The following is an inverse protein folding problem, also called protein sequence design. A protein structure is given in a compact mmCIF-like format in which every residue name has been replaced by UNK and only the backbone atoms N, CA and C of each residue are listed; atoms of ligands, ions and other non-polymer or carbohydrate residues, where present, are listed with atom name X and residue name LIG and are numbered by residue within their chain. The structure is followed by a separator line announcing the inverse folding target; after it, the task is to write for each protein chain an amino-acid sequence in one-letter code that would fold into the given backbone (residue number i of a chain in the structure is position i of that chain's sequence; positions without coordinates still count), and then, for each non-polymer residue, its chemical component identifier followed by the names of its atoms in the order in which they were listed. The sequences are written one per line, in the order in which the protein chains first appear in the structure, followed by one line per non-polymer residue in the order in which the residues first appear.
data_IF_684811255771
#
_entry.id   IF_684811255771
#
_cell.length_a   1.000
_cell.length_b   1.000
_cell.length_c   1.000
_cell.angle_alpha   90.00
_cell.angle_beta   90.00
_cell.angle_gamma   90.00
#
_symmetry.space_group_name_H-M   'P 1'
#
loop_
_entity.id
_entity.type
_entity.pdbx_description
1 polymer ?
#
# COMPACT_ATOMS: atom_id res chain seq x y z
N UNK A 1 14.90 8.78 82.11
CA UNK A 1 15.19 9.65 80.78
C UNK A 1 13.64 10.02 80.33
N UNK A 2 12.92 10.69 80.42
CA UNK A 2 11.62 11.47 80.24
C UNK A 2 11.89 11.69 78.48
N UNK A 3 10.45 10.75 78.17
CA UNK A 3 10.12 11.27 76.87
C UNK A 3 9.56 11.94 76.44
N UNK A 4 10.44 13.81 76.10
CA UNK A 4 9.48 14.43 76.31
C UNK A 4 8.60 14.72 74.51
N UNK A 5 7.61 14.81 74.66
CA UNK A 5 6.90 14.69 73.36
C UNK A 5 7.07 15.40 72.21
N UNK A 6 7.59 14.43 71.04
CA UNK A 6 8.10 15.23 69.75
C UNK A 6 7.35 16.32 69.51
N UNK A 7 7.92 17.78 69.43
CA UNK A 7 7.57 18.79 68.36
C UNK A 7 6.72 18.89 66.88
N UNK A 8 5.71 19.66 66.69
CA UNK A 8 5.38 18.94 65.40
C UNK A 8 6.01 19.13 63.93
N UNK A 9 7.22 19.47 64.52
CA UNK A 9 8.67 19.95 63.61
C UNK A 9 9.23 18.76 63.16
N UNK A 10 9.53 18.12 64.63
CA UNK A 10 10.40 16.66 64.88
C UNK A 10 9.17 15.74 63.83
N UNK A 11 7.92 15.34 64.70
CA UNK A 11 6.94 14.64 63.49
C UNK A 11 7.05 15.30 62.06
N UNK A 12 7.23 16.23 61.76
CA UNK A 12 7.03 16.59 60.26
C UNK A 12 7.76 15.84 59.61
N UNK A 13 9.68 16.36 59.69
CA UNK A 13 10.60 15.89 59.75
C UNK A 13 10.78 14.01 59.60
N UNK A 14 10.39 13.58 60.35
CA UNK A 14 10.36 12.04 60.62
C UNK A 14 9.43 11.57 59.91
N UNK A 15 8.44 12.13 59.23
CA UNK A 15 7.71 11.84 58.01
C UNK A 15 7.97 12.12 56.90
N UNK A 16 9.02 13.10 56.79
CA UNK A 16 9.25 13.22 55.32
C UNK A 16 10.29 12.09 55.11
N UNK A 17 11.07 11.98 55.66
CA UNK A 17 12.72 11.01 55.93
C UNK A 17 11.71 9.38 56.15
N UNK A 18 10.53 9.29 56.51
CA UNK A 18 9.92 7.87 56.25
C UNK A 18 9.63 8.00 54.86
N UNK A 19 8.73 8.78 54.63
CA UNK A 19 8.55 8.97 52.63
C UNK A 19 9.70 8.83 51.66
N UNK A 20 10.29 9.50 52.21
CA UNK A 20 12.08 9.46 51.40
C UNK A 20 12.62 8.29 51.09
N UNK A 21 12.53 7.67 52.58
CA UNK A 21 13.05 5.99 52.93
C UNK A 21 12.55 5.12 51.54
N UNK A 22 10.58 5.46 51.87
CA UNK A 22 10.20 5.03 51.34
C UNK A 22 10.07 4.56 49.84
N UNK A 23 10.05 5.94 49.66
CA UNK A 23 10.55 6.10 48.21
C UNK A 23 11.10 5.51 47.67
N UNK A 24 12.80 5.41 47.94
CA UNK A 24 14.13 5.04 47.79
C UNK A 24 13.96 3.35 47.74
N UNK A 25 13.50 3.04 49.04
CA UNK A 25 13.79 1.31 49.06
C UNK A 25 12.46 1.02 48.57
N UNK A 26 11.35 1.37 47.74
CA UNK A 26 10.59 0.74 47.04
C UNK A 26 10.83 0.31 45.46
N UNK A 27 10.72 -1.04 45.58
CA UNK A 27 11.34 -2.00 44.77
C UNK A 27 10.76 -1.60 43.29
N UNK A 28 11.23 -1.00 42.33
CA UNK A 28 10.43 -0.52 41.33
C UNK A 28 11.12 -1.56 40.40
N UNK A 29 10.04 -1.89 39.69
CA UNK A 29 9.54 -2.88 38.41
C UNK A 29 10.81 -2.81 37.69
N UNK A 30 12.12 -3.70 37.39
CA UNK A 30 13.08 -3.40 36.27
C UNK A 30 12.49 -3.77 35.14
N UNK A 31 12.62 -2.98 34.26
CA UNK A 31 12.20 -3.31 32.65
C UNK A 31 13.78 -3.77 31.92
N UNK A 32 13.42 -4.75 31.82
CA UNK A 32 14.56 -5.18 30.76
C UNK A 32 14.22 -5.23 29.63
N UNK A 33 15.01 -4.47 28.61
CA UNK A 33 15.38 -4.76 26.66
C UNK A 33 15.53 -5.80 26.47
N UNK A 34 14.52 -6.76 26.68
CA UNK A 34 14.64 -7.80 25.73
C UNK A 34 15.14 -7.84 24.40
N UNK A 35 16.17 -7.30 23.72
CA UNK A 35 15.66 -7.80 22.56
C UNK A 35 14.68 -6.95 21.51
N UNK A 36 14.87 -7.42 20.24
CA UNK A 36 13.59 -7.14 19.47
C UNK A 36 13.12 -8.59 18.80
N UNK A 37 12.32 -8.51 20.06
CA UNK A 37 10.90 -9.54 19.94
C UNK A 37 10.23 -9.16 21.37
N UNK A 38 8.89 -8.87 20.87
CA UNK A 38 7.50 -8.90 21.17
C UNK A 38 6.44 -8.32 20.34
N UNK A 39 5.74 -9.41 20.12
CA UNK A 39 4.55 -8.59 18.85
C UNK A 39 3.37 -7.83 19.84
N UNK A 40 4.27 -6.85 19.76
CA UNK A 40 3.01 -5.87 20.30
C UNK A 40 2.13 -5.45 19.66
N UNK A 41 0.57 -5.59 19.87
CA UNK A 41 -0.37 -5.69 19.43
C UNK A 41 -1.66 -5.36 19.76
N UNK A 42 -2.75 -4.31 19.58
CA UNK A 42 -3.51 -3.67 20.16
C UNK A 42 -4.92 -4.94 20.90
N UNK A 43 -5.10 -4.41 22.04
CA UNK A 43 -6.12 -5.69 22.98
C UNK A 43 -7.17 -5.62 22.16
N UNK A 44 -7.99 -6.46 22.34
CA UNK A 44 -9.63 -6.75 21.46
C UNK A 44 -10.32 -6.87 22.41
N UNK A 45 -11.47 -6.48 22.25
CA UNK A 45 -12.66 -5.71 22.80
C UNK A 45 -14.20 -6.36 22.21
N UNK A 46 -14.98 -6.45 23.38
CA UNK A 46 -16.59 -6.84 22.66
C UNK A 46 -16.40 -5.62 21.34
N UNK A 47 -17.21 -6.14 20.32
CA UNK A 47 -17.21 -5.56 19.01
C UNK A 47 -15.97 -5.03 17.83
N UNK A 48 -15.12 -5.26 18.52
CA UNK A 48 -13.82 -5.25 17.49
C UNK A 48 -14.20 -6.42 16.37
N UNK A 49 -13.23 -6.39 14.61
CA UNK A 49 -14.03 -6.83 13.87
C UNK A 49 -12.82 -8.22 13.50
N UNK A 50 -13.62 -9.23 12.66
CA UNK A 50 -12.95 -10.22 12.29
C UNK A 50 -12.38 -9.92 10.76
N UNK A 51 -11.98 -10.80 10.47
CA UNK A 51 -11.88 -11.05 8.74
C UNK A 51 -11.10 -12.50 8.48
N UNK A 52 -11.64 -13.42 7.44
CA UNK A 52 -11.26 -14.21 6.37
C UNK A 52 -10.37 -13.94 5.74
N UNK A 53 -9.46 -14.85 5.57
CA UNK A 53 -8.43 -14.73 4.61
C UNK A 53 -9.15 -15.07 3.32
N UNK A 54 -9.17 -14.19 2.36
CA UNK A 54 -9.25 -14.31 1.15
C UNK A 54 -8.51 -15.09 0.03
N UNK A 55 -8.57 -16.46 -0.84
CA UNK A 55 -7.92 -17.33 -1.46
C UNK A 55 -6.89 -16.33 -2.65
N UNK A 56 -7.58 -15.46 -3.02
CA UNK A 56 -8.00 -14.24 -4.02
C UNK A 56 -7.28 -13.41 -3.82
N UNK A 57 -7.25 -12.93 -2.37
CA UNK A 57 -6.12 -12.07 -1.69
C UNK A 57 -4.77 -12.71 -1.00
N UNK A 58 -4.98 -14.25 -0.96
CA UNK A 58 -3.72 -14.83 -0.97
C UNK A 58 -2.71 -15.17 -1.87
N UNK A 59 -3.66 -15.52 -3.28
CA UNK A 59 -2.74 -15.93 -4.57
C UNK A 59 -2.28 -14.87 -5.23
N UNK A 60 -3.48 -14.06 -5.28
CA UNK A 60 -2.61 -12.55 -5.74
C UNK A 60 -1.10 -11.85 -5.22
N UNK A 61 -0.85 -12.33 -3.79
CA UNK A 61 -0.58 -11.76 -2.69
C UNK A 61 1.01 -12.29 -2.91
N UNK A 62 0.70 -13.68 -3.59
CA UNK A 62 2.15 -14.38 -3.85
C UNK A 62 2.32 -14.04 -5.38
N UNK A 63 1.87 -13.84 -6.09
CA UNK A 63 2.29 -13.50 -7.50
C UNK A 63 3.24 -12.65 -7.45
N UNK A 64 2.88 -11.48 -6.70
CA UNK A 64 3.63 -10.24 -6.18
C UNK A 64 4.58 -9.87 -5.44
N UNK A 65 4.86 -11.08 -4.65
CA UNK A 65 5.83 -11.67 -4.08
C UNK A 65 6.76 -12.65 -4.84
N UNK A 66 6.37 -13.20 -5.40
CA UNK A 66 7.10 -14.42 -6.17
C UNK A 66 8.29 -13.73 -7.07
N UNK A 67 7.38 -12.35 -7.98
CA UNK A 67 8.30 -11.65 -8.86
C UNK A 67 9.61 -10.90 -8.84
N UNK A 68 9.69 -10.58 -7.23
CA UNK A 68 10.90 -10.31 -6.46
C UNK A 68 12.02 -11.17 -6.26
N UNK A 69 11.80 -12.45 -6.46
CA UNK A 69 12.49 -13.30 -5.57
C UNK A 69 14.24 -14.27 -6.38
N UNK A 70 15.02 -13.65 -6.24
CA UNK A 70 16.38 -13.70 -6.44
C UNK A 70 17.03 -14.20 -5.48
N UNK A 71 17.31 -13.90 -4.13
CA UNK A 71 18.17 -14.72 -2.96
C UNK A 71 17.52 -15.42 -1.95
N UNK A 72 18.40 -15.97 -1.18
CA UNK A 72 17.92 -17.35 -0.36
C UNK A 72 17.96 -16.55 0.76
N UNK A 73 16.83 -16.52 1.79
CA UNK A 73 16.85 -16.87 2.85
C UNK A 73 15.32 -17.30 2.99
N UNK A 74 14.91 -18.62 3.26
CA UNK A 74 14.07 -19.50 3.88
C UNK A 74 13.29 -18.61 5.14
N UNK A 75 11.90 -17.94 4.98
CA UNK A 75 11.14 -17.86 6.02
C UNK A 75 10.37 -18.17 5.58
N UNK A 76 9.69 -19.68 4.73
CA UNK A 76 8.64 -20.07 4.33
C UNK A 76 7.50 -20.20 5.13
N UNK A 77 6.67 -20.02 4.76
CA UNK A 77 5.23 -20.40 5.74
C UNK A 77 4.89 -18.99 6.21
N UNK A 78 3.69 -19.16 5.53
CA UNK A 78 2.44 -18.15 6.52
C UNK A 78 2.13 -16.73 6.92
N UNK A 79 2.15 -16.11 6.09
CA UNK A 79 1.52 -14.90 6.20
C UNK A 79 1.77 -13.91 4.62
N UNK A 80 -0.12 -14.32 4.24
CA UNK A 80 0.10 -13.73 2.93
C UNK A 80 -0.15 -12.46 2.56
N UNK A 81 -1.13 -11.26 2.65
CA UNK A 81 -0.52 -9.97 2.14
C UNK A 81 0.12 -8.84 3.30
N UNK A 82 0.12 -9.88 4.45
CA UNK A 82 0.79 -9.31 5.71
C UNK A 82 2.55 -9.93 5.83
N UNK A 83 2.98 -10.35 4.92
CA UNK A 83 4.10 -11.70 4.63
C UNK A 83 5.11 -9.93 3.51
N UNK A 84 4.16 -9.86 2.54
CA UNK A 84 4.40 -8.76 1.66
C UNK A 84 4.92 -7.15 2.17
N UNK A 85 4.01 -6.62 3.38
CA UNK A 85 4.41 -5.32 3.93
C UNK A 85 5.83 -5.43 4.87
N UNK A 86 6.14 -6.71 5.10
CA UNK A 86 7.11 -7.06 6.03
C UNK A 86 8.29 -7.12 5.25
N UNK A 87 8.16 -7.83 4.00
CA UNK A 87 9.53 -8.26 3.42
C UNK A 87 9.79 -6.76 2.64
N UNK A 88 8.76 -5.40 2.05
CA UNK A 88 8.98 -4.32 0.96
C UNK A 88 9.77 -3.67 2.80
N UNK A 89 9.10 -3.64 3.42
CA UNK A 89 9.93 -3.01 4.48
C UNK A 89 11.33 -3.21 5.28
N UNK A 90 11.79 -4.52 5.27
CA UNK A 90 12.73 -5.25 5.17
C UNK A 90 14.04 -4.63 4.10
N UNK A 91 13.31 -5.23 2.82
CA UNK A 91 14.35 -4.91 1.57
C UNK A 91 14.02 -2.84 1.66
N UNK A 92 14.10 -2.10 2.08
CA UNK A 92 13.87 -0.59 1.78
C UNK A 92 15.00 -0.39 3.53
N UNK A 93 14.58 -1.38 4.28
CA UNK A 93 15.59 -0.59 5.62
C UNK A 93 17.35 -1.48 5.25
N UNK A 94 17.39 -2.68 4.92
CA UNK A 94 18.43 -2.96 4.10
C UNK A 94 19.23 -2.06 2.79
N UNK A 95 18.58 -1.64 2.11
CA UNK A 95 18.76 -0.73 0.78
C UNK A 95 19.30 0.49 1.59
N UNK A 96 18.84 1.36 2.70
CA UNK A 96 18.85 2.20 3.34
C UNK A 96 20.43 1.88 4.27
N UNK A 97 20.76 0.31 4.60
CA UNK A 97 21.76 0.26 5.59
C UNK A 97 22.95 0.41 4.91
N UNK A 98 22.81 -0.40 3.53
CA UNK A 98 23.83 -0.17 2.20
C UNK A 98 24.34 1.05 1.69
N UNK A 99 23.02 1.94 1.72
CA UNK A 99 23.50 3.25 0.93
C UNK A 99 24.21 4.48 2.29
N UNK A 100 24.74 4.16 3.30
CA UNK A 100 25.02 4.95 4.35
C UNK A 100 26.70 4.98 3.97
N UNK A 101 26.72 5.55 2.70
CA UNK A 101 27.87 6.99 2.27
C UNK A 101 27.49 7.90 2.31
N UNK A 102 27.02 8.38 3.46
CA UNK A 102 26.37 10.62 3.82
C UNK A 102 26.38 10.83 2.71
N UNK A 103 25.34 10.99 2.58
CA UNK A 103 24.77 12.00 1.76
C UNK A 103 22.82 12.02 1.79
N UNK A 104 22.81 13.09 2.16
CA UNK A 104 21.19 14.05 2.72
C UNK A 104 20.59 13.80 1.63
N UNK A 105 19.02 13.30 1.93
CA UNK A 105 17.50 13.87 1.31
C UNK A 105 17.66 13.67 -0.47
N UNK A 106 17.25 12.27 -1.13
CA UNK A 106 17.37 12.01 -2.30
C UNK A 106 15.96 11.99 -2.13
N UNK A 107 14.82 12.02 -2.80
CA UNK A 107 13.22 11.42 -2.96
C UNK A 107 13.00 9.78 -3.23
N UNK A 108 12.27 9.23 -2.69
CA UNK A 108 11.99 8.17 -3.30
C UNK A 108 11.88 7.54 -4.78
N UNK A 109 12.53 6.86 -4.92
CA UNK A 109 12.43 6.21 -6.15
C UNK A 109 10.38 5.92 -6.73
N UNK A 110 10.19 6.20 -7.86
CA UNK A 110 8.64 5.76 -8.38
C UNK A 110 7.79 5.21 -8.53
N UNK A 111 8.95 3.35 -8.35
CA UNK A 111 8.17 2.15 -8.37
C UNK A 111 8.41 1.81 -6.95
N UNK A 112 8.53 2.24 -5.99
CA UNK A 112 8.58 2.05 -4.36
C UNK A 112 7.30 2.57 -4.17
N UNK A 113 6.89 3.99 -4.16
CA UNK A 113 5.82 4.25 -4.13
C UNK A 113 4.23 3.72 -5.28
N UNK A 114 5.06 3.00 -6.27
CA UNK A 114 3.94 2.21 -6.59
C UNK A 114 3.53 0.54 -6.15
N UNK A 115 5.10 0.09 -5.64
CA UNK A 115 4.77 -1.09 -5.00
C UNK A 115 3.90 -0.81 -4.20
N UNK A 116 4.19 -0.18 -3.29
CA UNK A 116 3.93 0.07 -1.83
C UNK A 116 2.27 0.69 -1.97
N UNK A 117 1.73 1.60 -2.89
CA UNK A 117 0.22 1.52 -3.51
C UNK A 117 -0.68 0.43 -3.92
N UNK A 118 0.16 -0.23 -5.16
CA UNK A 118 -0.35 -1.91 -5.25
C UNK A 118 -0.76 -2.46 -4.24
N UNK A 119 0.20 -2.62 -2.74
CA UNK A 119 0.60 -3.66 -1.70
C UNK A 119 -1.00 -2.42 -1.05
N UNK A 120 -1.34 -1.26 -0.98
CA UNK A 120 -2.34 -0.83 0.03
C UNK A 120 -3.45 -0.61 -0.76
N UNK A 121 -3.74 -0.71 -2.18
CA UNK A 121 -4.89 -0.96 -2.77
C UNK A 121 -5.14 -2.37 -3.07
N UNK A 122 -4.33 -3.45 -2.46
CA UNK A 122 -4.31 -4.67 -2.53
C UNK A 122 -5.17 -5.01 -1.03
N UNK A 123 -3.91 -4.55 -0.25
CA UNK A 123 -4.55 -4.90 1.38
C UNK A 123 -5.99 -4.15 1.37
N UNK A 124 -6.41 -2.85 0.82
CA UNK A 124 -7.36 -2.30 1.00
C UNK A 124 -9.14 -3.29 0.11
N UNK A 125 -8.36 -3.93 -0.82
CA UNK A 125 -9.72 -5.04 -1.59
C UNK A 125 -9.55 -6.27 -0.46
N UNK A 126 -8.56 -6.58 0.09
CA UNK A 126 -8.52 -8.02 0.35
C UNK A 126 -9.12 -7.68 1.91
N UNK A 127 -9.33 -6.16 2.45
CA UNK A 127 -9.25 -6.37 3.88
C UNK A 127 -10.22 -5.01 3.87
N UNK A 128 -11.04 -4.77 2.55
CA UNK A 128 -12.54 -4.19 2.68
C UNK A 128 -13.52 -5.09 3.01
N UNK A 129 -14.73 -4.29 4.18
CA UNK A 129 -15.47 -5.92 4.49
C UNK A 129 -15.41 -6.31 5.70
N UNK A 130 -16.12 -6.45 6.89
CA UNK A 130 -16.26 -7.36 7.97
C UNK A 130 -16.95 -8.61 7.88
N UNK A 131 -16.17 -9.51 8.30
CA UNK A 131 -16.71 -10.80 8.14
C UNK A 131 -17.02 -11.68 9.48
N UNK A 132 -17.44 -10.30 10.33
CA UNK A 132 -17.84 -10.62 11.65
C UNK A 132 -17.37 -9.63 12.63
N UNK A 133 -17.89 -10.01 14.12
CA UNK A 133 -17.29 -8.99 14.83
C UNK A 133 -17.37 -10.39 16.29
N UNK A 134 -16.15 -9.84 17.70
CA UNK A 134 -17.06 -10.37 19.08
C UNK A 134 -17.79 -10.18 19.25
N UNK A 135 -18.68 -10.45 20.28
CA UNK A 135 -19.73 -10.87 20.74
C UNK A 135 -19.86 -11.05 22.24
N UNK A 136 -18.77 -11.67 22.99
CA UNK A 136 -18.76 -11.74 24.23
C UNK A 136 -17.30 -11.41 24.59
N UNK A 137 -17.19 -11.75 25.88
CA UNK A 137 -15.80 -10.93 26.40
C UNK A 137 -15.91 -11.33 28.11
N UNK A 138 -14.84 -10.50 28.76
CA UNK A 138 -15.01 -10.64 30.57
C UNK A 138 -16.08 -9.51 30.86
N UNK A 139 -16.86 -10.35 31.79
CA UNK A 139 -17.44 -9.96 33.05
C UNK A 139 -16.90 -8.78 34.05
N UNK A 140 -15.76 -8.80 34.16
CA UNK A 140 -15.10 -8.11 35.47
C UNK A 140 -13.85 -7.25 34.73
N UNK A 141 -13.21 -7.08 33.58
CA UNK A 141 -12.23 -6.83 33.28
C UNK A 141 -12.59 -6.25 31.77
N UNK A 142 -12.59 -4.47 31.74
CA UNK A 142 -13.10 -3.65 30.80
C UNK A 142 -11.95 -3.16 30.29
N UNK A 143 -11.42 -2.74 29.27
CA UNK A 143 -10.61 -2.00 27.91
C UNK A 143 -11.20 -1.25 27.11
N UNK A 144 -10.91 0.41 27.57
CA UNK A 144 -11.85 1.51 27.73
C UNK A 144 -13.53 1.46 27.83
N UNK A 145 -13.55 0.76 28.33
CA UNK A 145 -15.16 1.12 28.73
C UNK A 145 -16.15 -0.69 28.20
N UNK A 146 -14.92 -1.24 27.05
CA UNK A 146 -15.88 -2.06 26.55
C UNK A 146 -15.42 -3.62 27.08
N UNK A 147 -16.22 -4.81 27.44
CA UNK A 147 -15.70 -6.05 27.86
C UNK A 147 -14.51 -6.91 26.97
N UNK A 148 -12.96 -7.05 27.76
CA UNK A 148 -12.18 -7.74 27.20
C UNK A 148 -12.04 -9.39 26.89
N UNK A 149 -11.60 -9.40 25.71
CA UNK A 149 -11.59 -10.47 24.80
C UNK A 149 -10.31 -11.17 25.29
N UNK A 150 -10.86 -12.53 25.09
CA UNK A 150 -9.49 -13.67 25.68
C UNK A 150 -10.05 -14.88 25.19
N UNK A 151 -9.06 -15.72 24.64
CA UNK A 151 -9.07 -17.04 23.73
C UNK A 151 -9.78 -18.14 24.65
N UNK A 152 -10.48 -18.67 23.81
CA UNK A 152 -11.06 -19.85 24.88
C UNK A 152 -12.61 -19.73 25.08
N UNK A 153 -13.24 -18.85 25.15
CA UNK A 153 -14.06 -18.17 25.34
C UNK A 153 -15.60 -18.55 24.52
N UNK A 154 -16.32 -19.69 24.80
CA UNK A 154 -17.10 -20.45 23.85
C UNK A 154 -18.25 -19.05 23.56
N UNK A 155 -18.68 -19.26 22.43
CA UNK A 155 -19.31 -18.63 21.33
C UNK A 155 -19.43 -16.97 21.82
N UNK A 156 -17.61 -16.51 21.23
CA UNK A 156 -17.31 -15.18 21.88
C UNK A 156 -17.40 -14.42 20.05
N UNK A 157 -17.65 -15.23 19.30
CA UNK A 157 -17.20 -14.58 17.60
C UNK A 157 -18.43 -15.05 17.01
N UNK A 158 -19.23 -13.65 16.69
CA UNK A 158 -20.08 -13.91 15.63
C UNK A 158 -19.83 -13.99 13.69
N UNK A 159 -19.80 -14.73 13.27
CA UNK A 159 -18.80 -14.78 11.78
C UNK A 159 -20.31 -15.06 11.35
N UNK A 160 -19.95 -14.09 9.91
CA UNK A 160 -20.78 -13.94 8.89
C UNK A 160 -21.08 -15.49 7.88
N UNK A 161 -19.98 -16.07 8.20
CA UNK A 161 -19.82 -17.53 7.10
C UNK A 161 -19.92 -18.69 7.92
N UNK A 162 -19.92 -18.36 8.82
CA UNK A 162 -20.27 -19.75 10.31
C UNK A 162 -21.03 -19.88 11.20
N UNK A 163 -21.53 -20.39 11.85
CA UNK A 163 -22.37 -20.74 13.23
C UNK A 163 -21.17 -20.00 14.46
N UNK A 164 -21.31 -19.21 15.18
CA UNK A 164 -20.91 -19.23 16.86
C UNK A 164 -19.41 -20.03 16.81
N UNK A 165 -18.44 -18.60 16.65
CA UNK A 165 -16.99 -19.69 17.03
C UNK A 165 -16.83 -18.87 18.20
N UNK A 166 -15.28 -18.98 18.55
CA UNK A 166 -14.31 -18.96 19.69
C UNK A 166 -13.14 -17.82 19.03
N UNK A 167 -12.70 -17.02 19.93
CA UNK A 167 -11.22 -16.52 19.97
C UNK A 167 -10.24 -18.06 20.21
N UNK A 168 -9.62 -18.27 18.85
CA UNK A 168 -8.59 -19.72 19.26
C UNK A 168 -7.17 -19.30 19.64
N UNK A 169 -6.47 -18.14 19.07
CA UNK A 169 -5.37 -17.97 19.62
C UNK A 169 -4.90 -16.63 20.71
N UNK A 170 -3.92 -16.33 21.23
CA UNK A 170 -4.35 -14.94 22.33
C UNK A 170 -2.63 -14.41 22.93
N UNK A 171 -1.80 -14.09 23.56
CA UNK A 171 -1.10 -13.58 24.27
C UNK A 171 -0.64 -15.04 24.73
N UNK A 172 0.93 -15.12 24.74
CA UNK A 172 1.70 -16.66 25.82
C UNK A 172 2.28 -16.52 27.21
N UNK A 173 2.08 -14.88 27.60
CA UNK A 173 1.92 -14.56 28.61
C UNK A 173 1.42 -13.36 29.39
N UNK A 174 0.25 -12.54 28.93
CA UNK A 174 -0.65 -11.97 29.39
C UNK A 174 -2.06 -12.87 29.47
N UNK A 175 -2.89 -12.91 30.66
CA UNK A 175 -3.88 -13.79 30.60
C UNK A 175 -5.27 -12.85 31.61
N UNK A 176 -6.22 -13.50 31.54
CA UNK A 176 -7.51 -12.98 31.85
C UNK A 176 -8.43 -14.26 32.05
N UNK A 177 -8.54 -14.14 32.95
CA UNK A 177 -9.59 -15.38 33.99
C UNK A 177 -8.59 -17.10 33.52
N UNK A 178 -7.09 -16.77 33.48
CA UNK A 178 -6.12 -17.61 33.38
C UNK A 178 -6.62 -18.09 32.01
N UNK A 179 -6.73 -17.44 31.02
CA UNK A 179 -6.94 -17.71 29.09
C UNK A 179 -6.28 -16.59 28.71
N UNK A 180 -4.90 -17.10 27.48
CA UNK A 180 -4.75 -15.97 27.28
C UNK A 180 -5.53 -14.59 26.52
N UNK A 181 -4.93 -14.01 26.78
CA UNK A 181 -5.57 -12.05 26.64
C UNK A 181 -5.19 -12.43 24.58
N UNK A 182 -6.66 -11.67 24.05
CA UNK A 182 -6.75 -11.77 22.98
C UNK A 182 -6.11 -10.26 22.09
N UNK A 183 -5.29 -10.10 21.16
CA UNK A 183 -4.95 -8.77 20.57
C UNK A 183 -5.81 -9.22 18.54
N UNK A 184 -5.19 -7.87 18.11
CA UNK A 184 -5.39 -7.83 17.00
C UNK A 184 -4.23 -8.42 16.31
N UNK A 185 -5.01 -9.14 14.99
CA UNK A 185 -4.06 -10.44 14.42
C UNK A 185 -4.01 -11.55 14.97
N UNK A 186 -4.56 -11.96 16.47
CA UNK A 186 -5.29 -13.57 16.68
C UNK A 186 -6.26 -13.66 16.12
N UNK A 187 -5.81 -15.40 16.01
CA UNK A 187 -7.06 -16.38 15.00
C UNK A 187 -8.35 -16.72 15.82
N UNK A 188 -9.36 -16.92 15.64
CA UNK A 188 -10.55 -17.55 15.49
C UNK A 188 -10.91 -18.70 15.29
N UNK A 189 -11.65 -19.65 15.53
CA UNK A 189 -11.61 -21.27 15.44
C UNK A 189 -12.32 -21.92 13.95
N UNK A 190 -12.74 -20.48 13.34
CA UNK A 190 -12.81 -20.55 11.68
C UNK A 190 -11.73 -20.13 11.02
N UNK A 191 -10.12 -19.81 11.25
CA UNK A 191 -9.16 -19.03 10.78
C UNK A 191 -9.54 -17.50 10.40
N UNK A 192 -10.23 -16.95 11.09
CA UNK A 192 -10.09 -15.82 10.52
C UNK A 192 -9.73 -14.91 11.44
N UNK A 193 -8.89 -13.78 11.31
CA UNK A 193 -8.43 -12.68 12.27
C UNK A 193 -8.95 -11.84 12.76
N UNK A 194 -8.83 -11.20 13.75
CA UNK A 194 -9.24 -9.89 14.55
C UNK A 194 -8.37 -9.03 14.25
N UNK A 195 -9.27 -8.19 13.54
CA UNK A 195 -8.48 -6.73 12.37
C UNK A 195 -8.67 -5.67 13.31
N UNK A 196 -9.03 -5.45 14.65
CA UNK A 196 -9.34 -3.95 15.47
C UNK A 196 -8.93 -4.55 16.72
N UNK A 197 -8.61 -3.27 17.22
CA UNK A 197 -8.26 -3.40 18.49
C UNK A 197 -8.23 -1.97 19.42
N UNK A 198 -8.31 -1.96 20.66
CA UNK A 198 -7.68 -0.83 21.47
C UNK A 198 -6.90 0.27 20.92
N UNK A 199 -7.32 1.80 20.62
CA UNK A 199 -6.46 2.32 20.10
C UNK A 199 -4.88 3.08 20.94
N UNK A 200 -5.15 2.33 22.49
CA UNK A 200 -4.40 3.24 23.16
C UNK A 200 -3.75 2.15 24.05
N UNK A 201 -4.60 0.94 24.27
CA UNK A 201 -4.10 -0.59 24.93
C UNK A 201 -3.51 -1.45 24.53
N UNK A 202 -2.53 -1.66 24.83
CA UNK A 202 -1.39 -2.43 24.04
C UNK A 202 -0.75 -4.06 24.69
N UNK A 203 -0.82 -5.00 24.08
CA UNK A 203 -0.29 -6.39 24.67
C UNK A 203 0.94 -6.86 24.12
N UNK A 204 2.28 -7.25 24.52
CA UNK A 204 2.98 -7.43 24.03
C UNK A 204 3.18 -9.07 24.13
N UNK A 205 4.16 -10.00 23.86
CA UNK A 205 4.41 -11.40 24.00
C UNK A 205 4.15 -12.52 22.49
N UNK A 206 4.70 -13.43 22.80
CA UNK A 206 4.21 -14.26 21.59
C UNK A 206 2.77 -14.78 21.31
N UNK A 207 2.47 -15.64 20.55
CA UNK A 207 1.36 -16.12 20.23
C UNK A 207 0.42 -18.02 20.53
N UNK A 208 -0.19 -17.98 21.44
CA UNK A 208 -0.60 -19.10 22.07
C UNK A 208 -1.50 -19.64 21.81
N UNK A 209 -1.20 -20.90 20.79
CA UNK A 209 -3.05 -21.59 19.85
C UNK A 209 -3.42 -22.30 21.73
N UNK A 210 -4.52 -21.69 21.50
CA UNK A 210 -5.75 -22.31 22.59
C UNK A 210 -6.65 -23.24 22.34
N UNK A 211 -7.25 -23.37 20.93
CA UNK A 211 -7.99 -23.89 20.42
C UNK A 211 -7.32 -24.37 19.14
N UNK A 212 -8.19 -25.84 18.30
CA UNK A 212 -7.70 -25.76 17.43
C UNK A 212 -8.43 -25.47 16.49
N UNK A 213 -7.60 -24.25 15.09
CA UNK A 213 -8.16 -23.25 14.08
C UNK A 213 -8.41 -24.54 12.85
N UNK A 214 -9.63 -24.02 12.41
CA UNK A 214 -10.14 -25.06 10.91
C UNK A 214 -9.29 -24.63 10.03
N UNK A 215 -8.64 -25.27 9.06
CA UNK A 215 -8.39 -25.15 7.82
C UNK A 215 -9.08 -23.77 7.15
N UNK A 216 -9.10 -22.84 6.34
CA UNK A 216 -9.92 -22.10 5.73
C UNK A 216 -9.61 -22.63 4.03
N UNK A 217 -8.63 -22.94 3.83
CA UNK A 217 -8.56 -23.66 2.34
C UNK A 217 -7.97 -25.06 2.58
N UNK A 218 -8.75 -25.95 1.55
CA UNK A 218 -8.40 -27.26 0.56
C UNK A 218 -6.81 -27.21 0.87
N UNK A 219 -6.36 -28.65 0.70
CA UNK A 219 -5.04 -28.70 1.20
C UNK A 219 -4.91 -28.70 -0.83
N UNK A 220 -5.84 -28.25 -1.47
CA UNK A 220 -5.43 -27.95 -3.28
C UNK A 220 -5.23 -26.97 -3.38
N UNK A 221 -6.09 -26.02 -2.52
CA UNK A 221 -5.72 -24.50 -2.29
C UNK A 221 -4.72 -24.02 -1.98
N UNK A 222 -3.91 -24.89 -0.85
CA UNK A 222 -2.68 -24.54 -0.12
C UNK A 222 -1.93 -25.05 -1.17
N UNK A 223 -1.68 -25.98 -2.11
CA UNK A 223 -1.18 -26.82 -2.73
C UNK A 223 -0.82 -25.70 -3.84
N UNK A 224 -1.81 -25.27 -4.40
CA UNK A 224 -2.59 -23.88 -5.63
C UNK A 224 -1.26 -22.90 -5.66
N UNK A 225 -1.65 -22.46 -3.72
CA UNK A 225 -0.76 -21.00 -3.32
C UNK A 225 0.65 -21.19 -3.41
N UNK A 226 1.03 -22.17 -3.01
CA UNK A 226 2.19 -22.78 -3.05
C UNK A 226 3.04 -22.75 -4.36
N UNK A 227 2.62 -23.71 -5.16
CA UNK A 227 2.44 -23.79 -6.47
C UNK A 227 3.56 -22.34 -6.97
N UNK A 228 2.20 -21.35 -6.82
CA UNK A 228 2.30 -19.76 -7.22
C UNK A 228 3.70 -19.06 -6.74
N UNK A 229 3.27 -19.32 -5.03
CA UNK A 229 4.48 -18.17 -4.73
C UNK A 229 6.29 -19.09 -5.07
N UNK A 230 6.41 -20.02 -5.37
CA UNK A 230 7.69 -20.84 -5.79
C UNK A 230 7.82 -20.85 -7.35
N UNK A 231 7.18 -20.07 -7.89
CA UNK A 231 7.24 -20.26 -9.24
C UNK A 231 8.08 -21.76 -10.30
N UNK A 232 7.95 -22.69 -9.33
CA UNK A 232 8.53 -23.94 -9.79
C UNK A 232 8.04 -25.02 -8.61
N UNK A 233 6.74 -25.79 -8.80
CA UNK A 233 6.70 -26.57 -7.75
C UNK A 233 7.70 -27.52 -6.97
N UNK A 234 8.12 -28.21 -5.69
CA UNK A 234 9.08 -28.57 -5.21
C UNK A 234 9.08 -30.15 -5.61
N UNK A 235 10.11 -30.37 -6.12
CA UNK A 235 10.30 -31.51 -6.46
C UNK A 235 9.81 -32.48 -5.91
N UNK A 236 8.82 -33.87 -5.99
CA UNK A 236 7.93 -34.33 -5.62
C UNK A 236 8.75 -35.80 -4.71
N UNK A 237 10.11 -35.81 -5.11
CA UNK A 237 10.94 -36.26 -4.31
C UNK A 237 11.08 -35.87 -2.63
N UNK A 238 11.23 -34.21 -2.64
CA UNK A 238 10.94 -33.63 -1.45
C UNK A 238 9.94 -33.28 -0.31
N UNK A 239 7.99 -33.66 -0.61
CA UNK A 239 7.07 -33.33 -0.27
C UNK A 239 7.17 -35.23 0.23
N UNK A 240 8.03 -36.60 -0.43
CA UNK A 240 7.85 -37.58 -0.22
C UNK A 240 8.08 -37.80 1.23
N UNK A 241 9.44 -36.95 1.78
CA UNK A 241 9.87 -37.09 3.16
C UNK A 241 9.12 -36.27 4.06
N UNK A 242 7.95 -35.84 3.91
CA UNK A 242 7.33 -34.77 5.10
C UNK A 242 6.18 -34.95 5.00
N UNK A 243 5.45 -35.39 4.34
CA UNK A 243 3.76 -35.14 4.03
C UNK A 243 3.47 -36.41 3.55
N UNK A 244 2.73 -37.50 4.60
CA UNK A 244 2.05 -38.84 4.08
C UNK A 244 0.49 -38.64 3.73
N UNK A 245 0.71 -39.12 2.03
CA UNK A 245 -0.90 -39.72 1.69
C UNK A 245 -1.62 -38.49 1.56
N UNK A 246 -1.56 -37.48 0.71
CA UNK A 246 -2.64 -36.96 -0.28
C UNK A 246 -2.63 -37.13 -1.62
N UNK A 247 -3.25 -38.29 -2.12
CA UNK A 247 -3.32 -38.76 -3.19
C UNK A 247 -4.07 -38.06 -4.49
N UNK A 248 -3.86 -36.58 -4.63
CA UNK A 248 -4.91 -35.69 -5.58
C UNK A 248 -4.37 -35.63 -6.73
N UNK A 249 -5.39 -36.15 -7.51
CA UNK A 249 -5.82 -36.18 -8.80
C UNK A 249 -5.19 -34.80 -9.48
N UNK A 250 -4.02 -35.33 -9.76
CA UNK A 250 -3.37 -33.48 -10.65
C UNK A 250 -3.72 -33.39 -11.72
N UNK A 251 -4.46 -33.93 -12.30
CA UNK A 251 -4.70 -34.03 -13.95
C UNK A 251 -6.40 -33.11 -14.06
N UNK A 252 -7.11 -33.55 -12.63
CA UNK A 252 -8.29 -32.44 -12.77
C UNK A 252 -8.31 -31.53 -12.10
N UNK A 253 -7.05 -31.47 -10.91
CA UNK A 253 -7.00 -30.02 -10.16
C UNK A 253 -6.50 -29.08 -11.50
N UNK A 254 -5.70 -29.66 -12.75
CA UNK A 254 -4.87 -28.42 -13.25
C UNK A 254 -5.86 -28.21 -14.56
N UNK A 255 -6.85 -28.99 -15.10
CA UNK A 255 -8.40 -28.45 -15.13
C UNK A 255 -9.05 -27.26 -14.74
N UNK A 256 -9.42 -27.84 -13.63
CA UNK A 256 -10.40 -27.31 -13.10
C UNK A 256 -9.65 -25.52 -12.38
N UNK A 257 -8.16 -25.74 -12.09
CA UNK A 257 -8.03 -24.48 -11.93
C UNK A 257 -7.39 -23.57 -13.63
N UNK A 258 -7.09 -24.44 -14.42
CA UNK A 258 -6.77 -23.94 -16.16
C UNK A 258 -8.47 -23.24 -16.64
N UNK A 259 -9.59 -23.64 -16.19
CA UNK A 259 -11.17 -23.28 -15.90
C UNK A 259 -11.34 -21.83 -14.93
N UNK A 260 -10.99 -22.22 -14.17
CA UNK A 260 -11.30 -20.92 -13.05
C UNK A 260 -10.60 -19.89 -13.57
N UNK A 261 -9.17 -20.04 -13.67
CA UNK A 261 -8.15 -18.81 -14.35
C UNK A 261 -8.71 -18.05 -15.41
N UNK A 262 -9.45 -19.25 -16.46
CA UNK A 262 -9.45 -18.96 -17.53
C UNK A 262 -10.90 -17.77 -17.31
N UNK A 263 -11.81 -18.52 -16.37
CA UNK A 263 -12.84 -17.69 -16.35
C UNK A 263 -12.66 -15.99 -15.68
N UNK A 264 -12.00 -16.17 -14.45
CA UNK A 264 -11.85 -15.14 -14.26
C UNK A 264 -10.92 -14.11 -14.66
N UNK A 265 -9.89 -14.14 -15.54
CA UNK A 265 -9.32 -13.40 -16.30
C UNK A 265 -9.91 -13.05 -17.47
N UNK A 266 -10.83 -13.85 -17.78
CA UNK A 266 -12.24 -13.28 -18.82
C UNK A 266 -12.90 -12.22 -18.27
N UNK A 267 -13.49 -12.15 -17.41
CA UNK A 267 -13.89 -11.24 -16.59
C UNK A 267 -13.51 -9.91 -16.12
N UNK A 268 -12.03 -10.24 -15.47
CA UNK A 268 -11.06 -9.30 -15.49
C UNK A 268 -10.61 -8.31 -17.02
N UNK A 269 -10.14 -9.37 -17.93
CA UNK A 269 -9.63 -8.85 -19.29
C UNK A 269 -11.44 -8.48 -19.51
N UNK A 270 -12.45 -8.09 -19.60
CA UNK A 270 -13.57 -7.53 -19.89
C UNK A 270 -13.96 -6.46 -19.51
N UNK A 271 -13.34 -6.45 -17.92
CA UNK A 271 -13.69 -5.00 -17.46
C UNK A 271 -12.42 -3.91 -17.46
N UNK A 272 -11.31 -4.70 -17.61
CA UNK A 272 -10.27 -3.72 -18.13
C UNK A 272 -10.41 -3.19 -19.05
N UNK A 273 -10.71 -4.23 -20.65
CA UNK A 273 -11.39 -3.79 -21.98
C UNK A 273 -12.33 -2.51 -21.79
N UNK A 274 -13.60 -3.07 -20.88
CA UNK A 274 -14.67 -1.92 -20.98
C UNK A 274 -13.68 -0.32 -20.25
N UNK A 275 -12.77 -0.18 -19.44
CA UNK A 275 -12.46 0.88 -18.83
C UNK A 275 -11.32 1.38 -19.97
N UNK A 276 -10.77 0.50 -20.39
CA UNK A 276 -9.53 1.10 -21.46
C UNK A 276 -10.50 1.94 -22.87
N UNK A 277 -11.53 1.08 -23.35
CA UNK A 277 -12.67 1.57 -24.30
C UNK A 277 -13.13 2.96 -24.22
N UNK A 278 -13.75 3.12 -22.52
CA UNK A 278 -14.05 4.57 -22.04
C UNK A 278 -13.14 5.53 -22.35
N UNK A 279 -11.47 4.91 -21.28
CA UNK A 279 -10.57 6.23 -21.85
C UNK A 279 -10.10 6.31 -23.29
N UNK A 280 -10.02 5.21 -24.46
CA UNK A 280 -10.12 5.71 -25.47
C UNK A 280 -10.77 6.40 -26.51
N UNK A 281 -12.39 6.60 -25.77
CA UNK A 281 -13.84 7.35 -26.23
C UNK A 281 -13.23 8.24 -25.89
N UNK A 282 -12.56 8.73 -24.86
CA UNK A 282 -12.64 9.95 -23.81
C UNK A 282 -11.25 11.04 -24.97
N UNK A 283 -10.42 9.64 -25.09
CA UNK A 283 -8.95 10.56 -25.72
C UNK A 283 -9.78 10.55 -27.52
N UNK A 284 -10.13 10.66 -27.67
CA UNK A 284 -10.50 10.48 -29.13
C UNK A 284 -11.43 11.93 -29.50
N UNK A 285 -12.47 11.99 -28.01
CA UNK A 285 -13.46 13.22 -28.27
C UNK A 285 -12.64 14.50 -27.98
N UNK A 286 -11.77 14.32 -26.88
CA UNK A 286 -10.75 15.12 -26.34
C UNK A 286 -9.65 16.05 -27.80
N UNK A 287 -9.29 14.81 -28.27
CA UNK A 287 -8.30 14.91 -29.90
C UNK A 287 -9.21 15.92 -30.44
N UNK A 288 -10.56 15.29 -30.98
CA UNK A 288 -11.25 16.20 -32.18
C UNK A 288 -11.42 17.91 -31.69
N UNK A 289 -11.65 17.72 -30.06
CA UNK A 289 -12.22 18.92 -29.86
C UNK A 289 -10.55 19.69 -29.72
N UNK A 290 -9.62 19.16 -29.45
CA UNK A 290 -8.32 20.17 -29.78
C UNK A 290 -8.13 20.39 -31.26
N UNK A 291 -8.31 19.78 -32.36
CA UNK A 291 -8.25 19.81 -33.51
C UNK A 291 -9.30 20.95 -34.48
N UNK A 292 -10.78 20.49 -33.39
CA UNK A 292 -11.54 21.88 -34.40
C UNK A 292 -11.22 23.17 -33.62
N UNK A 293 -10.42 23.54 -32.21
CA UNK A 293 -9.74 24.66 -31.60
C UNK A 293 -9.17 24.97 -32.30
N UNK A 294 -7.96 24.35 -32.76
CA UNK A 294 -6.93 24.80 -33.66
C UNK A 294 -7.01 25.31 -35.06
N UNK A 295 -8.39 25.23 -35.51
CA UNK A 295 -8.52 25.46 -36.83
C UNK A 295 -9.70 26.63 -36.23
N UNK A 296 -10.26 27.23 -35.02
CA UNK A 296 -11.03 28.20 -34.90
C UNK A 296 -10.40 29.11 -34.69
N UNK A 297 -8.94 28.78 -33.85
CA UNK A 297 -7.90 29.82 -33.47
C UNK A 297 -7.14 30.57 -35.14
N UNK A 298 -6.89 29.55 -36.13
CA UNK A 298 -6.26 30.08 -37.15
C UNK A 298 -7.19 30.60 -37.75
N UNK A 299 -8.58 30.67 -37.98
CA UNK A 299 -9.45 31.42 -38.36
C UNK A 299 -9.71 33.35 -37.19
N UNK A 300 -9.40 32.95 -36.17
CA UNK A 300 -9.71 34.17 -35.35
C UNK A 300 -7.98 34.83 -35.92
N UNK A 301 -6.84 34.33 -35.59
CA UNK A 301 -5.63 35.00 -35.71
C UNK A 301 -5.80 35.84 -37.51
N UNK A 302 -5.99 34.96 -38.28
CA UNK A 302 -5.98 35.60 -39.26
C UNK A 302 -6.98 37.19 -40.01
N UNK A 303 -8.10 36.88 -38.78
CA UNK A 303 -8.98 38.43 -38.44
C UNK A 303 -8.02 39.24 -37.45
N UNK A 304 -8.11 38.71 -37.00
CA UNK A 304 -6.55 39.69 -36.30
C UNK A 304 -5.28 40.51 -36.82
N UNK A 305 -5.21 39.84 -38.37
CA UNK A 305 -4.06 40.16 -39.17
C UNK A 305 -3.04 39.90 -38.68
N UNK A 306 -3.01 38.46 -38.32
CA UNK A 306 -1.52 37.66 -38.04
C UNK A 306 -1.20 36.93 -39.32
N UNK A 307 -0.09 36.57 -40.37
CA UNK A 307 -0.10 36.00 -40.99
C UNK A 307 0.72 34.92 -40.50
N UNK A 308 -0.16 33.18 -40.63
CA UNK A 308 0.17 32.43 -40.54
C UNK A 308 1.05 31.54 -41.75
N UNK A 309 2.27 31.56 -40.38
CA UNK A 309 3.62 31.03 -41.17
C UNK A 309 3.62 29.64 -41.58
N UNK A 310 3.24 28.47 -40.59
CA UNK A 310 2.93 27.38 -40.73
C UNK A 310 1.98 27.29 -39.33
N UNK A 311 1.34 25.71 -39.38
CA UNK A 311 1.11 24.84 -38.50
C UNK A 311 1.64 23.80 -38.03
N UNK A 312 1.49 23.62 -36.83
CA UNK A 312 2.04 22.10 -36.31
C UNK A 312 3.65 22.03 -36.38
N UNK A 313 4.48 23.15 -36.37
CA UNK A 313 5.63 23.87 -37.02
C UNK A 313 6.60 22.90 -36.09
N UNK A 314 7.65 21.99 -36.26
CA UNK A 314 8.39 21.84 -35.66
C UNK A 314 9.59 22.15 -35.25
N UNK A 315 10.25 22.69 -34.12
CA UNK A 315 11.66 22.86 -33.60
C UNK A 315 12.11 22.36 -32.53
N UNK A 316 13.94 22.35 -32.94
CA UNK A 316 14.38 21.82 -31.80
C UNK A 316 14.76 23.25 -30.58
N UNK A 317 14.40 22.53 -28.87
CA UNK A 317 15.39 23.23 -28.70
C UNK A 317 16.30 23.03 -28.01
N UNK A 318 16.97 23.64 -26.94
CA UNK A 318 17.91 22.94 -26.04
C UNK A 318 17.57 21.78 -25.77
N UNK A 319 16.43 21.45 -24.99
CA UNK A 319 16.27 20.25 -24.30
C UNK A 319 15.80 19.19 -25.37
N UNK A 320 14.66 18.95 -26.21
CA UNK A 320 14.18 18.18 -27.42
C UNK A 320 13.24 19.07 -28.34
N UNK A 321 13.07 17.90 -29.14
CA UNK A 321 11.72 18.59 -30.20
C UNK A 321 10.38 19.40 -29.51
N UNK A 322 9.84 20.09 -30.00
CA UNK A 322 8.70 20.94 -29.55
C UNK A 322 7.98 21.49 -30.96
N UNK A 323 6.70 20.86 -30.72
CA UNK A 323 5.70 21.23 -31.80
C UNK A 323 4.80 21.93 -31.56
N UNK A 324 4.90 22.99 -32.73
CA UNK A 324 4.10 24.65 -32.28
C UNK A 324 2.80 24.52 -32.87
N UNK A 325 2.05 24.71 -32.12
CA UNK A 325 0.40 24.85 -32.93
C UNK A 325 0.18 25.16 -34.00
N UNK A 326 0.40 26.91 -34.21
CA UNK A 326 0.84 27.85 -34.91
C UNK A 326 1.46 29.24 -34.97
N UNK A 327 2.95 28.79 -35.84
CA UNK A 327 3.63 30.13 -36.21
C UNK A 327 3.07 31.22 -37.14
N UNK A 328 3.35 31.90 -36.47
CA UNK A 328 2.82 33.67 -36.84
C UNK A 328 3.74 34.68 -36.82
N UNK A 329 3.28 35.25 -38.04
CA UNK A 329 4.05 36.92 -38.04
C UNK A 329 3.37 38.19 -37.90
N UNK A 330 3.59 38.87 -37.32
CA UNK A 330 2.97 40.30 -37.16
C UNK A 330 4.08 41.55 -36.68
N UNK A 331 3.60 42.35 -37.30
CA UNK A 331 4.73 43.73 -37.33
C UNK A 331 6.18 43.24 -37.25
N UNK A 332 6.48 42.38 -38.35
CA UNK A 332 8.02 41.50 -38.41
C UNK A 332 8.05 41.06 -37.30
N UNK A 333 7.13 40.73 -36.02
CA UNK A 333 7.36 39.77 -35.14
C UNK A 333 7.07 38.48 -35.36
N UNK A 334 8.11 37.78 -34.93
CA UNK A 334 7.53 35.93 -35.29
C UNK A 334 7.34 35.51 -33.49
N UNK A 335 6.32 34.81 -34.16
CA UNK A 335 5.89 34.17 -32.80
C UNK A 335 5.04 32.96 -32.51
N UNK A 336 5.05 32.02 -31.46
CA UNK A 336 4.53 30.96 -31.42
C UNK A 336 3.12 31.08 -30.62
N UNK A 337 1.79 30.42 -31.51
CA UNK A 337 0.58 30.45 -30.51
C UNK A 337 0.81 28.56 -30.11
N UNK A 338 0.10 28.15 -29.27
CA UNK A 338 -0.52 27.07 -28.15
C UNK A 338 -1.92 27.25 -28.10
N UNK A 339 -2.26 26.34 -28.88
CA UNK A 339 -4.20 26.43 -28.46
C UNK A 339 -4.35 24.97 -27.50
N UNK A 340 -4.97 25.68 -26.19
CA UNK A 340 -5.87 24.73 -25.27
C UNK A 340 -7.43 25.24 -25.78
N UNK A 341 -8.12 24.22 -25.64
CA UNK A 341 -9.87 23.97 -25.36
C UNK A 341 -10.03 22.90 -24.11
N UNK A 342 -11.27 24.15 -23.39
CA UNK A 342 -11.67 23.31 -22.14
C UNK A 342 -10.38 23.85 -20.98
N UNK A 343 -10.65 22.71 -19.86
CA UNK A 343 -10.15 23.16 -19.00
C UNK A 343 -8.52 22.48 -19.14
N UNK A 344 -7.99 22.25 -20.27
CA UNK A 344 -6.58 21.80 -20.33
C UNK A 344 -5.22 22.80 -20.38
N UNK A 345 -4.02 22.48 -19.09
CA UNK A 345 -3.47 23.13 -19.41
C UNK A 345 -1.67 22.64 -19.72
N UNK A 346 -1.33 23.66 -20.01
CA UNK A 346 0.27 23.17 -20.23
C UNK A 346 1.07 22.75 -19.36
N UNK A 347 1.85 21.68 -20.24
CA UNK A 347 2.45 20.95 -19.03
C UNK A 347 4.04 21.45 -18.66
N UNK A 348 4.75 20.94 -17.50
CA UNK A 348 5.59 21.59 -17.14
C UNK A 348 7.00 21.63 -17.99
N UNK A 349 7.09 20.78 -18.97
CA UNK A 349 8.32 20.73 -20.15
C UNK A 349 7.76 21.43 -21.12
N UNK A 350 6.23 21.33 -21.10
CA UNK A 350 6.12 22.42 -22.44
C UNK A 350 6.50 23.84 -21.77
N UNK A 351 5.72 24.40 -21.12
CA UNK A 351 6.49 25.84 -20.40
C UNK A 351 8.43 25.81 -20.11
N UNK A 352 8.69 24.74 -19.80
CA UNK A 352 10.30 25.07 -19.84
C UNK A 352 10.73 24.73 -21.21
N UNK A 353 10.36 24.16 -22.42
CA UNK A 353 10.85 24.28 -23.88
C UNK A 353 10.46 25.72 -24.20
N UNK A 354 9.08 26.51 -24.06
CA UNK A 354 8.79 27.70 -24.35
C UNK A 354 9.68 28.68 -23.77
N UNK A 355 9.95 28.74 -22.51
CA UNK A 355 10.97 29.42 -22.23
C UNK A 355 11.94 29.47 -22.77
N UNK A 356 12.67 27.76 -23.21
CA UNK A 356 14.13 28.36 -24.02
C UNK A 356 14.26 28.71 -25.35
N UNK A 357 13.02 28.69 -25.88
CA UNK A 357 12.51 29.25 -27.49
C UNK A 357 12.60 30.85 -27.25
N UNK A 358 12.20 30.93 -26.18
CA UNK A 358 12.11 32.92 -26.07
C UNK A 358 13.57 33.32 -25.49
N UNK A 359 14.57 32.43 -24.41
CA UNK A 359 16.13 32.95 -24.20
C UNK A 359 17.00 32.70 -25.19
N UNK A 360 16.84 31.22 -25.51
CA UNK A 360 18.51 30.96 -26.37
C UNK A 360 17.74 30.57 -27.74
N UNK A 361 16.77 30.62 -28.29
CA UNK A 361 16.09 30.10 -29.69
C UNK A 361 15.99 28.69 -29.59
N UNK A 362 15.29 28.91 -30.97
CA UNK A 362 15.51 27.16 -31.45
C UNK A 362 15.04 27.01 -33.18
N UNK A 363 15.83 26.12 -33.28
CA UNK A 363 16.42 25.82 -34.79
C UNK A 363 14.77 25.27 -35.31
N UNK A 364 14.55 25.84 -36.42
CA UNK A 364 13.05 25.57 -37.03
C UNK A 364 13.35 24.79 -38.15
N UNK A 365 12.69 23.34 -38.01
CA UNK A 365 12.56 22.04 -38.38
C UNK A 365 11.63 21.07 -38.64
N UNK A 366 11.47 19.99 -39.68
CA UNK A 366 10.25 19.07 -40.08
C UNK A 366 9.74 19.89 -41.51
N UNK A 367 8.85 18.69 -41.76
CA UNK A 367 8.03 19.04 -42.93
C UNK A 367 6.94 20.30 -43.15
N UNK A 368 6.43 20.74 -41.98
CA UNK A 368 6.04 21.74 -41.62
C UNK A 368 6.53 23.27 -41.49
N UNK A 369 7.77 23.39 -41.39
CA UNK A 369 8.33 24.19 -41.23
C UNK A 369 8.48 25.47 -42.10
N UNK A 370 8.04 26.83 -42.28
CA UNK A 370 8.27 27.64 -43.31
C UNK A 370 9.64 27.89 -44.02
N UNK A 371 9.47 27.66 -45.27
CA UNK A 371 11.55 27.38 -46.43
C UNK A 371 11.85 28.32 -45.99
N UNK A 372 12.08 29.72 -45.58
CA UNK A 372 12.52 30.74 -45.72
C UNK A 372 13.08 30.69 -44.03
N UNK A 373 12.40 29.81 -43.41
CA UNK A 373 12.91 29.77 -41.79
C UNK A 373 13.46 28.33 -41.40
N UNK A 374 13.09 27.36 -42.16
CA UNK A 374 14.04 26.11 -41.92
C UNK A 374 15.34 25.88 -42.02
N UNK A 375 15.96 25.23 -41.20
CA UNK A 375 17.57 25.20 -40.35
C UNK A 375 18.00 26.23 -39.91
N UNK A 376 17.44 27.41 -39.67
CA UNK A 376 17.36 28.67 -38.96
C UNK A 376 17.18 28.77 -37.52
N UNK A 377 17.83 28.98 -36.81
CA UNK A 377 17.82 29.46 -35.09
C UNK A 377 17.06 30.48 -35.07
N UNK A 378 15.76 30.76 -34.63
CA UNK A 378 15.35 31.85 -34.13
C UNK A 378 14.28 31.89 -32.93
N UNK A 379 14.96 33.25 -32.11
CA UNK A 379 13.81 33.80 -30.59
C UNK A 379 12.12 33.51 -30.77
N UNK A 380 11.89 32.72 -30.43
CA UNK A 380 10.59 32.38 -30.39
C UNK A 380 9.52 32.51 -29.30
N UNK A 381 8.67 33.77 -28.82
CA UNK A 381 7.94 33.78 -27.71
C UNK A 381 6.60 33.42 -27.66
N UNK A 382 6.37 32.54 -26.67
CA UNK A 382 4.77 31.57 -27.22
C UNK A 382 3.83 32.17 -26.46
N UNK A 383 2.30 32.51 -26.50
CA UNK A 383 1.43 32.98 -26.46
C UNK A 383 0.47 31.78 -26.47
N UNK A 384 -1.08 31.65 -25.23
CA UNK A 384 -1.23 30.78 -25.04
C UNK A 384 -3.03 31.22 -25.60
N UNK A 385 -3.92 30.72 -26.24
CA UNK A 385 -5.22 30.65 -26.81
C UNK A 385 -6.28 29.35 -25.94
N UNK A 386 -6.82 29.77 -25.56
CA UNK A 386 -7.61 28.74 -24.92
C UNK A 386 -9.06 29.08 -26.09
#
# INVERSE_FOLDING_TARGET
MENKPKTGEEIAAEAIQRITTRINSFPRSKVHLVGKRENIAPFTRVGDTIKHKSLLGATTGAIVGGIISSSPYILAGFLGPFGAAARIGFMLFEASRSLNTKTSQTREPDWAEKAAEATRKFVDNCLSGEDGYITQGSNSIFINGKPAAFAGLNNSINCNNHSLKVIASGSETVFLHNQSAAREGDCTSCGAKIMTGSPNVFIGSGNAIVTDIEEEFSPREKALLVAIEMSSPPSISSMRKGLGKIQLGLNDIKAEAKNFIKSELSTEKLNLAKINDKKRMTLKNNSKRGKKREHEVKRELLKEGYNILGSQVSVKTEYSRRVIDHMVKKDDIISAIEVKSGNAKRSSLQILKDNSMAKTGAKVIGKNAPDNLKNKVITIETTVRN
#
